data_IF_840332876848
#
_entry.id   IF_840332876848
#
_cell.length_a   1.000
_cell.length_b   1.000
_cell.length_c   1.000
_cell.angle_alpha   90.00
_cell.angle_beta   90.00
_cell.angle_gamma   90.00
#
_symmetry.space_group_name_H-M   'P 1'
#
loop_
_entity.id
_entity.type
_entity.pdbx_description
1 polymer ?
#
# COMPACT_ATOMS: atom_id res chain seq x y z
N UNK A 1 12.04 -5.28 24.56
CA UNK A 1 11.09 -5.29 25.85
C UNK A 1 9.97 -5.95 25.66
N UNK A 2 9.27 -6.03 24.85
CA UNK A 2 7.99 -6.82 24.73
C UNK A 2 8.26 -8.53 23.97
N UNK A 3 9.55 -8.66 23.89
CA UNK A 3 9.55 -10.02 23.11
C UNK A 3 9.45 -10.55 21.80
N UNK A 4 9.11 -8.92 20.80
CA UNK A 4 8.45 -9.45 19.38
C UNK A 4 10.24 -9.17 18.59
N UNK A 5 10.06 -10.23 18.06
CA UNK A 5 11.07 -10.67 17.17
C UNK A 5 11.61 -8.96 16.53
N UNK A 6 12.96 -8.63 16.71
CA UNK A 6 13.54 -7.41 15.92
C UNK A 6 14.72 -7.40 15.13
N UNK A 7 14.61 -6.66 13.46
CA UNK A 7 15.67 -6.67 13.18
C UNK A 7 17.04 -6.57 13.88
N UNK A 8 18.17 -7.22 13.81
CA UNK A 8 19.53 -6.74 14.25
C UNK A 8 20.02 -5.03 13.81
N UNK A 9 20.06 -4.47 15.32
CA UNK A 9 20.29 -2.97 14.55
C UNK A 9 20.75 -2.43 15.72
N UNK A 10 21.64 -1.34 15.20
CA UNK A 10 22.22 -0.39 17.14
C UNK A 10 21.69 1.14 16.54
N UNK A 11 21.31 1.71 17.14
CA UNK A 11 20.76 3.18 17.38
C UNK A 11 21.76 3.99 17.20
N UNK A 12 21.98 5.19 16.27
CA UNK A 12 23.05 6.17 16.21
C UNK A 12 23.25 7.57 16.44
N UNK A 13 22.82 8.31 17.64
CA UNK A 13 22.50 9.31 17.90
C UNK A 13 24.05 10.12 17.44
N UNK A 14 23.97 11.12 16.30
CA UNK A 14 24.66 12.27 16.26
C UNK A 14 24.97 13.17 17.49
N UNK A 15 25.85 13.21 17.44
CA UNK A 15 26.35 14.71 18.78
C UNK A 15 27.18 15.33 18.38
N UNK A 16 27.23 16.69 18.23
CA UNK A 16 27.72 17.86 17.67
C UNK A 16 29.73 17.46 18.10
N UNK A 17 30.49 17.14 17.64
CA UNK A 17 31.62 16.84 17.69
C UNK A 17 31.93 16.43 18.34
N UNK A 18 31.51 15.07 18.49
CA UNK A 18 32.02 13.13 18.66
C UNK A 18 32.68 12.74 17.79
N UNK A 19 33.41 11.48 17.75
CA UNK A 19 34.03 11.08 16.72
C UNK A 19 32.67 9.72 16.09
N UNK A 20 31.85 10.01 15.39
CA UNK A 20 30.85 9.39 14.81
C UNK A 20 31.36 8.02 13.76
N UNK A 21 32.44 8.42 13.54
CA UNK A 21 33.16 7.74 12.42
C UNK A 21 33.74 6.09 12.80
N UNK A 22 33.86 6.20 14.16
CA UNK A 22 34.27 5.00 15.11
C UNK A 22 33.38 4.56 15.72
N UNK A 23 32.25 4.91 15.96
CA UNK A 23 30.96 4.37 16.75
C UNK A 23 30.35 3.91 15.14
N UNK A 24 30.33 4.31 14.29
CA UNK A 24 29.62 3.57 12.93
C UNK A 24 30.22 2.76 12.39
N UNK A 25 31.91 2.63 12.10
CA UNK A 25 32.31 1.71 11.56
C UNK A 25 32.10 -0.02 13.13
N UNK A 26 32.18 0.83 14.50
CA UNK A 26 32.09 -0.62 15.20
C UNK A 26 30.69 -1.20 15.34
N UNK A 27 29.57 -0.35 14.85
CA UNK A 27 28.16 -0.88 14.73
C UNK A 27 27.62 -1.44 13.38
N UNK A 28 28.38 -0.79 12.84
CA UNK A 28 28.29 -1.82 10.99
C UNK A 28 29.00 -2.65 11.01
N UNK A 29 30.20 -3.33 11.77
CA UNK A 29 30.93 -4.46 12.15
C UNK A 29 29.92 -5.40 12.89
N UNK A 30 29.42 -5.03 14.00
CA UNK A 30 28.28 -5.81 13.99
C UNK A 30 27.06 -6.43 13.63
N UNK A 31 26.98 -5.32 12.94
CA UNK A 31 25.31 -5.22 12.11
C UNK A 31 26.04 -6.35 11.17
N UNK A 32 26.82 -5.92 10.54
CA UNK A 32 27.13 -6.62 9.15
C UNK A 32 26.85 -6.48 7.98
N UNK A 33 27.56 -6.20 6.94
CA UNK A 33 26.80 -5.90 5.33
C UNK A 33 26.20 -7.19 4.61
N UNK A 34 25.24 -6.91 3.64
CA UNK A 34 24.72 -5.66 3.47
C UNK A 34 23.99 -5.01 4.81
N UNK A 35 24.08 -3.96 5.20
CA UNK A 35 23.38 -2.81 6.06
C UNK A 35 22.43 -2.03 5.24
N UNK A 36 21.31 -1.62 6.18
CA UNK A 36 20.32 -0.10 5.99
C UNK A 36 21.12 0.98 7.03
N UNK A 37 20.98 1.96 6.81
CA UNK A 37 20.80 3.24 7.75
C UNK A 37 19.14 3.52 7.13
N UNK A 38 18.94 3.90 8.33
CA UNK A 38 17.73 4.54 8.89
C UNK A 38 17.13 6.15 9.86
N UNK A 39 16.75 7.31 8.90
CA UNK A 39 16.51 7.91 9.99
C UNK A 39 15.13 7.46 11.15
N UNK A 40 15.49 8.27 12.55
CA UNK A 40 15.00 8.11 13.65
C UNK A 40 13.53 8.50 13.18
N UNK A 41 13.46 9.56 12.77
CA UNK A 41 11.92 9.82 12.50
C UNK A 41 11.32 10.08 11.05
N UNK A 42 11.58 9.31 10.20
CA UNK A 42 11.74 8.77 8.86
C UNK A 42 10.08 7.94 8.30
N UNK A 43 9.46 8.67 7.64
CA UNK A 43 8.41 7.61 7.08
C UNK A 43 8.06 7.52 5.68
N UNK A 44 7.67 6.73 5.26
CA UNK A 44 7.22 6.67 4.00
C UNK A 44 8.36 6.70 3.38
N UNK A 45 9.77 5.74 3.27
CA UNK A 45 10.87 5.39 2.36
C UNK A 45 11.99 6.86 2.00
N UNK A 46 11.68 7.93 2.88
CA UNK A 46 12.68 8.97 2.77
C UNK A 46 13.25 8.23 3.71
N UNK A 47 14.79 8.64 3.42
CA UNK A 47 16.02 8.55 4.71
C UNK A 47 16.56 7.23 4.66
N UNK A 48 16.53 6.77 4.11
CA UNK A 48 16.77 4.71 3.90
C UNK A 48 17.71 4.93 2.77
N UNK A 49 19.32 4.35 2.80
CA UNK A 49 19.89 4.03 1.98
C UNK A 49 20.86 2.73 2.50
N UNK A 50 20.92 1.91 1.63
CA UNK A 50 21.36 0.56 1.54
C UNK A 50 22.88 0.93 1.46
N UNK A 51 23.76 0.27 2.21
CA UNK A 51 25.25 0.07 2.53
C UNK A 51 25.61 -1.32 2.08
N UNK A 52 26.13 -1.92 0.92
CA UNK A 52 26.11 -3.15 0.74
C UNK A 52 28.22 -3.26 0.82
N UNK A 53 28.80 -2.16 1.20
CA UNK A 53 30.52 -1.93 1.00
C UNK A 53 30.65 -1.03 1.88
N UNK A 54 31.86 -1.95 3.20
CA UNK A 54 32.14 -0.64 4.57
C UNK A 54 33.00 0.56 3.78
N UNK A 55 33.48 1.30 2.63
CA UNK A 55 34.14 1.95 1.76
C UNK A 55 33.21 2.92 1.64
N UNK A 56 31.26 2.63 1.57
CA UNK A 56 30.34 3.46 1.30
C UNK A 56 29.78 4.13 2.50
N UNK A 57 29.60 3.44 3.83
CA UNK A 57 29.21 3.67 4.96
C UNK A 57 29.25 5.07 5.32
N UNK A 58 30.40 5.76 5.45
CA UNK A 58 30.73 7.31 5.61
C UNK A 58 29.62 8.66 5.05
N UNK A 59 29.84 7.57 3.26
CA UNK A 59 28.91 8.93 2.37
C UNK A 59 27.39 8.74 2.58
N UNK A 60 26.93 7.65 2.84
CA UNK A 60 25.88 7.00 2.87
C UNK A 60 25.34 7.93 3.83
N UNK A 61 25.88 7.71 5.44
CA UNK A 61 25.43 7.73 6.75
C UNK A 61 25.65 9.41 6.55
N UNK A 62 25.99 10.12 6.16
CA UNK A 62 26.56 11.69 6.16
C UNK A 62 25.29 12.20 5.13
N UNK A 63 24.49 11.58 4.19
CA UNK A 63 23.72 11.51 3.02
C UNK A 63 22.69 11.31 3.82
N UNK A 64 21.97 10.61 4.49
CA UNK A 64 20.85 10.03 5.14
C UNK A 64 20.84 10.60 6.22
N UNK A 65 21.60 11.27 7.15
CA UNK A 65 21.71 12.17 8.14
C UNK A 65 21.30 13.42 7.60
N UNK A 66 21.81 14.52 6.50
CA UNK A 66 21.54 15.60 6.62
C UNK A 66 19.55 15.56 5.98
N UNK A 67 19.21 14.34 5.03
CA UNK A 67 18.52 14.37 4.65
C UNK A 67 17.23 14.40 5.57
N UNK A 68 17.62 13.67 7.02
CA UNK A 68 16.96 13.52 8.13
C UNK A 68 16.41 15.14 8.61
N UNK A 69 17.63 15.54 8.83
CA UNK A 69 17.63 17.10 9.28
C UNK A 69 16.78 18.09 8.71
N UNK A 70 17.23 17.53 7.42
CA UNK A 70 15.85 18.89 6.64
C UNK A 70 14.28 18.58 6.13
N UNK A 71 14.53 16.88 6.48
CA UNK A 71 13.08 16.47 6.47
C UNK A 71 12.50 16.85 7.42
N UNK A 72 12.64 16.47 8.57
CA UNK A 72 11.97 15.97 10.09
C UNK A 72 13.09 17.06 10.74
N UNK A 73 13.89 17.87 10.96
CA UNK A 73 14.56 18.12 11.83
C UNK A 73 15.28 17.85 12.64
N UNK A 74 15.75 16.78 12.73
CA UNK A 74 16.19 15.40 13.67
C UNK A 74 17.24 14.41 12.73
N UNK A 75 18.57 14.91 12.62
CA UNK A 75 19.26 13.77 12.18
C UNK A 75 20.01 12.44 12.36
N UNK A 76 19.16 12.16 13.56
CA UNK A 76 19.10 10.64 14.40
C UNK A 76 18.76 9.69 13.28
N UNK A 77 20.32 9.14 13.37
CA UNK A 77 19.59 7.85 12.16
C UNK A 77 19.86 6.34 12.93
N UNK A 78 19.69 4.85 12.52
CA UNK A 78 20.10 3.52 13.25
C UNK A 78 20.61 2.86 11.92
N UNK A 79 20.98 1.95 12.20
CA UNK A 79 21.83 1.02 11.08
C UNK A 79 20.74 -0.63 11.50
N UNK A 80 20.38 -1.22 10.78
CA UNK A 80 19.92 -2.09 10.73
C UNK A 80 20.51 -3.60 10.03
N UNK A 81 20.25 -4.24 9.95
CA UNK A 81 20.77 -5.47 8.58
C UNK A 81 19.58 -4.85 7.47
N UNK A 82 20.66 -5.28 6.19
CA UNK A 82 19.56 -5.62 5.50
C UNK A 82 19.17 -6.40 4.75
N UNK A 83 18.26 -6.84 4.90
CA UNK A 83 17.45 -8.58 4.56
C UNK A 83 17.08 -8.08 3.10
N UNK A 84 17.42 -8.99 2.29
CA UNK A 84 17.35 -8.76 0.77
C UNK A 84 16.39 -10.16 0.58
N UNK A 85 15.56 -9.30 -0.47
CA UNK A 85 14.35 -10.36 -0.83
C UNK A 85 13.50 -10.98 0.18
N UNK A 86 13.12 -9.80 1.05
CA UNK A 86 12.26 -10.29 2.27
C UNK A 86 10.91 -9.94 1.62
N UNK A 87 9.66 -10.26 2.17
CA UNK A 87 8.33 -10.25 1.61
C UNK A 87 7.94 -9.22 3.06
N UNK A 88 7.11 -7.83 2.62
CA UNK A 88 6.99 -7.10 3.67
C UNK A 88 5.72 -7.78 3.98
N UNK A 89 4.79 -7.73 5.49
CA UNK A 89 3.80 -8.69 5.35
C UNK A 89 3.27 -7.93 7.00
N UNK A 90 2.12 -7.78 6.93
CA UNK A 90 1.97 -6.76 8.17
C UNK A 90 0.46 -6.94 8.75
N UNK A 91 0.31 -6.46 9.88
CA UNK A 91 -0.80 -7.27 10.53
C UNK A 91 -1.90 -6.21 11.28
N UNK A 92 -3.10 -5.93 10.66
CA UNK A 92 -3.92 -5.40 10.82
C UNK A 92 -4.05 -5.98 12.28
N UNK A 93 -4.15 -4.80 13.56
CA UNK A 93 -4.53 -4.69 14.58
C UNK A 93 -5.60 -3.47 15.39
N UNK A 94 -6.64 -3.75 16.29
CA UNK A 94 -7.33 -3.55 16.54
C UNK A 94 -8.21 -3.30 18.07
N UNK A 95 -7.21 -2.13 18.85
CA UNK A 95 -7.77 -2.28 20.22
C UNK A 95 -8.61 -1.21 20.80
N UNK A 96 -9.31 -1.47 21.82
CA UNK A 96 -10.30 -0.82 22.75
C UNK A 96 -9.84 -0.12 24.00
N UNK A 97 -10.30 1.11 24.43
CA UNK A 97 -10.14 1.45 25.95
C UNK A 97 -10.39 0.77 27.00
N UNK A 98 -10.98 -0.52 26.60
CA UNK A 98 -11.90 -1.50 27.79
C UNK A 98 -10.65 -3.12 28.24
N UNK A 99 -9.32 -2.59 27.20
CA UNK A 99 -8.56 -3.75 27.12
C UNK A 99 -8.36 -4.63 25.87
N UNK A 100 -9.64 -4.59 25.42
CA UNK A 100 -9.21 -5.66 24.22
C UNK A 100 -8.40 -5.16 23.34
N UNK A 101 -7.80 -6.56 22.58
CA UNK A 101 -6.67 -6.12 21.09
C UNK A 101 -6.77 -7.23 20.53
N UNK A 102 -7.21 -7.11 19.11
CA UNK A 102 -7.24 -8.04 18.34
C UNK A 102 -6.17 -7.85 16.61
N UNK A 103 -6.11 -9.40 16.38
CA UNK A 103 -5.42 -9.32 14.90
C UNK A 103 -6.30 -9.19 14.49
N UNK A 104 -6.24 -8.49 13.10
CA UNK A 104 -7.73 -8.72 11.22
C UNK A 104 -6.71 -9.80 10.49
N UNK A 105 -5.89 -10.78 10.64
CA UNK A 105 -5.29 -11.23 9.93
C UNK A 105 -3.74 -10.10 9.22
N UNK A 106 -3.32 -11.10 8.36
CA UNK A 106 -2.04 -10.38 7.66
C UNK A 106 -2.76 -9.59 6.01
N UNK A 107 -1.46 -8.71 5.61
CA UNK A 107 -1.81 -8.34 4.16
C UNK A 107 -0.12 -8.12 3.92
N UNK A 108 -0.04 -9.04 2.38
CA UNK A 108 0.95 -8.89 1.82
C UNK A 108 1.24 -7.62 0.97
N UNK A 109 2.06 -7.02 1.26
CA UNK A 109 2.49 -5.70 0.69
C UNK A 109 4.21 -5.75 -0.45
N UNK A 110 4.29 -6.78 -0.69
CA UNK A 110 5.77 -6.67 -1.16
C UNK A 110 6.01 -6.51 -2.25
N UNK A 111 4.81 -6.22 -3.42
CA UNK A 111 5.12 -5.11 -4.47
C UNK A 111 5.31 -3.88 -4.33
N UNK A 112 6.46 -3.68 -4.53
CA UNK A 112 6.84 -2.26 -4.00
C UNK A 112 8.09 -1.60 -5.09
N UNK A 113 7.73 -0.03 -5.20
CA UNK A 113 8.87 0.48 -5.72
C UNK A 113 9.27 1.71 -4.91
N UNK A 114 11.06 1.47 -4.62
CA UNK A 114 11.42 2.62 -3.74
C UNK A 114 10.57 2.78 -2.65
N UNK A 115 10.29 1.63 -1.66
CA UNK A 115 9.62 1.39 -0.49
C UNK A 115 8.28 1.96 -0.67
N UNK A 116 7.92 2.33 -1.81
CA UNK A 116 6.21 2.62 -2.00
C UNK A 116 5.59 1.60 -2.38
N UNK A 117 4.35 1.12 -2.24
CA UNK A 117 3.32 -0.18 -2.14
C UNK A 117 2.64 0.42 -3.28
N UNK A 118 2.58 -0.82 -4.04
CA UNK A 118 2.05 -0.68 -5.57
C UNK A 118 0.66 -1.45 -5.63
N UNK A 119 0.71 -2.90 -5.29
CA UNK A 119 -0.07 -3.92 -5.02
C UNK A 119 -0.15 -4.49 -3.51
N UNK A 120 -0.99 -4.48 -3.19
CA UNK A 120 -1.24 -5.08 -1.51
C UNK A 120 -2.82 -6.58 -1.65
N UNK A 121 -2.59 -7.38 -1.02
CA UNK A 121 -3.48 -8.42 -0.71
C UNK A 121 -3.16 -9.01 0.40
N UNK A 122 -4.63 -9.34 0.50
CA UNK A 122 -5.34 -10.08 1.70
C UNK A 122 -5.81 -11.41 1.83
N UNK A 123 -5.45 -12.63 2.03
CA UNK A 123 -4.35 -12.71 3.19
C UNK A 123 -2.84 -13.55 2.20
N UNK A 124 -1.73 -13.00 2.93
CA UNK A 124 -0.32 -12.77 2.17
C UNK A 124 -0.24 -14.65 1.64
N UNK A 125 0.19 -14.41 0.28
CA UNK A 125 0.53 -15.60 -0.62
C UNK A 125 1.43 -16.39 0.38
N UNK A 126 1.33 -17.80 0.23
CA UNK A 126 2.69 -18.65 0.57
C UNK A 126 2.81 -18.51 2.48
N UNK A 127 1.99 -18.27 3.11
CA UNK A 127 2.13 -17.87 4.61
C UNK A 127 1.47 -19.09 5.18
N UNK A 128 2.02 -20.13 5.90
CA UNK A 128 1.66 -20.97 7.11
C UNK A 128 0.73 -20.37 7.90
N UNK A 129 -0.38 -21.15 8.07
CA UNK A 129 -0.84 -21.13 9.50
C UNK A 129 -0.20 -20.73 10.65
N UNK A 130 0.70 -21.59 10.79
CA UNK A 130 1.42 -21.05 12.28
C UNK A 130 2.22 -19.79 11.93
N UNK A 131 3.06 -19.78 11.08
CA UNK A 131 3.54 -18.36 10.56
C UNK A 131 2.33 -17.25 10.90
N UNK A 132 1.58 -17.18 10.39
CA UNK A 132 0.67 -16.05 10.47
C UNK A 132 -0.12 -16.15 12.15
N UNK A 133 -0.08 -17.13 12.40
CA UNK A 133 -0.57 -17.28 13.86
C UNK A 133 0.48 -16.57 14.86
N UNK A 134 1.72 -16.82 15.02
CA UNK A 134 2.99 -16.47 15.48
C UNK A 134 2.74 -14.46 15.23
N UNK A 135 3.09 -14.30 13.82
CA UNK A 135 2.76 -12.86 13.57
C UNK A 135 1.55 -12.17 14.22
N UNK A 136 -0.03 -12.40 14.13
CA UNK A 136 -1.00 -11.98 14.96
C UNK A 136 -0.53 -11.83 16.50
N UNK A 137 0.04 -12.76 17.30
CA UNK A 137 0.06 -12.61 18.29
C UNK A 137 1.43 -11.56 18.51
N UNK A 138 2.49 -11.58 18.04
CA UNK A 138 3.41 -10.58 17.87
C UNK A 138 3.06 -9.31 17.48
N UNK A 139 1.90 -9.10 16.54
CA UNK A 139 1.48 -7.78 16.70
C UNK A 139 0.45 -7.18 17.96
N UNK A 140 -0.47 -7.91 18.28
CA UNK A 140 -1.30 -7.82 19.65
C UNK A 140 -0.23 -7.78 20.67
N UNK A 141 0.40 -8.40 20.91
CA UNK A 141 1.80 -8.51 21.69
C UNK A 141 2.28 -6.72 22.17
N UNK A 142 2.44 -6.30 21.00
CA UNK A 142 3.48 -5.53 20.37
C UNK A 142 2.51 -3.93 20.58
N UNK A 143 1.09 -3.87 20.63
CA UNK A 143 0.28 -2.87 20.84
C UNK A 143 -0.35 -2.73 22.12
N UNK A 144 -0.15 -3.79 22.28
CA UNK A 144 -1.06 -3.83 24.14
C UNK A 144 0.74 -3.65 24.93
N UNK A 145 1.87 -3.40 24.57
CA UNK A 145 2.82 -3.21 25.43
C UNK A 145 3.18 -1.64 25.34
N UNK A 146 2.24 -0.97 24.30
CA UNK A 146 2.63 0.87 24.31
C UNK A 146 0.61 1.23 25.03
N UNK A 147 -0.09 0.43 25.28
CA UNK A 147 -1.16 0.68 25.53
C UNK A 147 -1.93 0.91 24.25
N UNK A 148 -1.72 0.74 23.09
CA UNK A 148 -2.43 1.01 22.04
C UNK A 148 -4.11 1.21 21.70
N UNK A 149 -4.51 2.35 21.71
CA UNK A 149 -5.92 2.05 21.52
C UNK A 149 -6.22 2.40 19.81
N UNK A 150 -7.50 2.01 18.94
CA UNK A 150 -7.84 2.32 17.79
C UNK A 150 -7.37 1.30 16.68
N UNK A 151 -7.36 1.68 15.33
CA UNK A 151 -7.02 0.65 14.70
C UNK A 151 -5.37 1.37 13.83
N UNK A 152 -4.57 0.09 13.78
CA UNK A 152 -2.91 -0.10 13.58
C UNK A 152 -2.67 -0.59 12.65
N UNK A 153 -1.28 -0.71 12.29
CA UNK A 153 -0.67 -1.47 12.07
C UNK A 153 0.78 -1.79 11.96
N UNK A 154 0.84 -3.15 12.73
CA UNK A 154 2.00 -4.23 13.24
C UNK A 154 3.17 -4.35 11.64
N UNK A 155 4.30 -3.66 11.06
CA UNK A 155 4.58 -4.26 9.51
C UNK A 155 5.86 -4.90 10.14
N UNK A 156 5.73 -6.49 9.46
CA UNK A 156 7.31 -7.07 9.82
C UNK A 156 8.17 -7.38 7.98
N UNK A 157 9.17 -7.55 8.27
CA UNK A 157 9.68 -8.72 7.12
C UNK A 157 9.58 -9.78 7.53
N UNK A 158 9.48 -11.25 6.00
CA UNK A 158 9.49 -11.97 6.56
C UNK A 158 10.46 -12.35 5.32
N UNK A 159 11.64 -13.28 5.77
CA UNK A 159 12.69 -13.55 5.59
C UNK A 159 12.20 -14.74 4.50
N UNK A 160 13.24 -15.39 3.92
CA UNK A 160 12.85 -16.40 2.93
C UNK A 160 13.25 -17.68 3.76
N UNK A 161 14.04 -17.57 5.00
CA UNK A 161 14.06 -18.80 5.57
C UNK A 161 12.75 -18.74 6.47
N UNK A 162 11.72 -18.60 6.54
CA UNK A 162 10.57 -18.37 7.43
C UNK A 162 10.70 -17.61 8.78
N UNK A 163 11.57 -16.77 9.02
CA UNK A 163 11.71 -16.13 10.16
C UNK A 163 11.76 -14.41 9.95
N UNK A 164 10.15 -14.00 10.58
CA UNK A 164 10.13 -12.20 10.48
C UNK A 164 10.18 -11.51 11.92
N UNK A 165 10.67 -10.44 11.06
CA UNK A 165 11.41 -9.05 12.32
C UNK A 165 9.94 -8.21 11.96
N UNK A 166 9.68 -7.90 13.56
CA UNK A 166 8.86 -6.05 13.15
C UNK A 166 10.38 -4.78 12.93
N UNK A 167 9.31 -4.12 11.68
CA UNK A 167 9.78 -3.42 11.20
C UNK A 167 9.51 -1.82 11.94
N UNK A 168 8.03 -1.64 12.10
CA UNK A 168 7.85 -0.38 12.51
C UNK A 168 6.04 -0.38 12.98
N UNK A 169 5.70 0.41 13.59
CA UNK A 169 4.01 0.22 13.96
C UNK A 169 3.53 1.54 13.41
N UNK A 170 2.50 1.02 12.33
CA UNK A 170 1.85 2.50 11.85
C UNK A 170 0.72 2.91 12.79
N UNK A 171 0.57 3.67 13.60
CA UNK A 171 -0.09 4.27 14.92
C UNK A 171 -1.71 4.90 14.16
N UNK A 172 -1.83 4.60 12.62
CA UNK A 172 -2.90 4.88 12.14
C UNK A 172 -3.84 3.85 11.25
N UNK A 173 -4.82 4.69 10.46
CA UNK A 173 -5.07 3.71 9.48
C UNK A 173 -4.08 3.67 7.97
N UNK A 174 -4.17 2.51 7.33
CA UNK A 174 -3.18 2.45 6.35
C UNK A 174 -4.34 2.56 4.63
N UNK A 175 -3.50 2.72 3.44
CA UNK A 175 -4.31 2.74 2.34
C UNK A 175 -4.80 1.67 1.73
N UNK A 176 -4.09 0.31 2.23
CA UNK A 176 -4.56 -0.51 1.84
C UNK A 176 -5.41 -1.24 3.09
N UNK A 177 -6.18 -1.03 4.02
CA UNK A 177 -7.44 -1.33 4.90
C UNK A 177 -8.29 -2.16 4.06
N UNK A 178 -8.62 -2.04 3.06
CA UNK A 178 -9.55 -2.31 2.31
C UNK A 178 -9.62 -3.56 1.91
N UNK A 179 -8.53 -4.17 2.12
CA UNK A 179 -8.36 -5.73 1.35
C UNK A 179 -8.82 -6.59 2.93
N UNK A 180 -8.13 -5.84 4.12
CA UNK A 180 -8.65 -7.05 5.02
C UNK A 180 -10.35 -6.84 5.40
N UNK A 181 -10.82 -5.09 5.35
CA UNK A 181 -12.06 -5.33 5.40
C UNK A 181 -12.97 -6.43 4.15
N UNK A 182 -12.60 -6.38 3.04
CA UNK A 182 -13.25 -7.27 1.90
C UNK A 182 -12.67 -8.74 2.46
N UNK A 183 -12.15 -9.00 3.12
CA UNK A 183 -11.27 -10.81 3.47
C UNK A 183 -11.96 -10.76 4.62
N UNK A 184 -12.37 -10.14 5.93
CA UNK A 184 -12.89 -10.16 7.21
C UNK A 184 -14.63 -9.94 7.52
N UNK A 185 -15.32 -8.77 6.52
CA UNK A 185 -16.20 -8.12 6.54
C UNK A 185 -16.60 -7.02 7.62
N UNK A 186 -15.54 -6.66 8.07
CA UNK A 186 -15.16 -5.53 9.47
C UNK A 186 -14.77 -4.26 8.58
N UNK A 187 -15.59 -3.25 9.03
CA UNK A 187 -15.47 -1.76 8.76
C UNK A 187 -14.54 -1.52 9.60
N UNK A 188 -13.13 -0.85 9.68
CA UNK A 188 -12.06 -0.63 10.32
C UNK A 188 -12.43 0.83 10.63
N UNK A 189 -13.04 1.67 9.26
CA UNK A 189 -12.90 3.27 9.61
C UNK A 189 -14.47 3.93 10.90
N UNK A 190 -15.44 2.55 10.74
CA UNK A 190 -16.68 2.46 11.68
C UNK A 190 -16.10 2.06 12.71
N UNK A 191 -15.20 0.96 13.03
CA UNK A 191 -14.55 0.66 14.11
C UNK A 191 -13.51 1.57 15.34
N UNK A 192 -12.97 2.43 14.24
CA UNK A 192 -12.08 3.50 15.01
C UNK A 192 -12.94 4.65 15.36
N UNK A 193 -14.37 5.12 14.74
CA UNK A 193 -15.60 5.47 15.45
C UNK A 193 -15.79 4.93 16.84
N UNK A 194 -15.99 3.70 16.38
CA UNK A 194 -16.95 3.32 17.90
C UNK A 194 -16.00 3.42 18.93
N UNK A 195 -14.39 2.97 18.20
CA UNK A 195 -13.25 2.85 19.55
C UNK A 195 -13.19 4.21 20.50
N UNK A 196 -12.76 5.33 19.27
CA UNK A 196 -13.17 6.69 20.16
C UNK A 196 -14.07 6.88 21.08
N UNK A 197 -15.77 6.71 20.54
CA UNK A 197 -16.88 7.23 21.25
C UNK A 197 -16.36 6.27 22.76
N UNK A 198 -15.50 5.04 23.03
CA UNK A 198 -15.20 4.73 24.27
C UNK A 198 -16.32 3.24 24.00
N UNK A 199 -16.51 2.82 23.43
CA UNK A 199 -17.49 1.63 22.70
C UNK A 199 -16.28 0.27 22.80
N UNK A 200 -16.64 -0.96 23.55
CA UNK A 200 -15.81 -1.59 23.68
C UNK A 200 -16.07 -2.30 22.06
N UNK A 201 -14.93 -3.82 21.33
CA UNK A 201 -14.62 -3.81 19.85
C UNK A 201 -15.77 -4.67 19.39
N UNK A 202 -16.35 -5.35 21.07
CA UNK A 202 -17.82 -6.28 20.66
C UNK A 202 -17.41 -7.64 19.76
N UNK A 203 -16.47 -7.77 19.99
CA UNK A 203 -15.72 -9.28 18.91
C UNK A 203 -14.24 -9.75 19.94
N UNK A 204 -14.31 -11.15 19.54
CA UNK A 204 -13.05 -12.03 19.96
C UNK A 204 -11.96 -11.99 18.81
N UNK A 205 -10.84 -13.23 19.17
CA UNK A 205 -10.02 -12.87 17.84
C UNK A 205 -10.39 -14.32 17.22
N UNK A 206 -11.62 -15.36 18.11
CA UNK A 206 -11.87 -16.29 17.20
C UNK A 206 -12.97 -16.04 16.49
N UNK A 207 -13.55 -14.70 16.26
CA UNK A 207 -14.10 -14.31 15.48
C UNK A 207 -14.59 -13.91 14.38
N UNK A 208 -12.94 -13.08 14.28
CA UNK A 208 -12.04 -13.01 12.53
C UNK A 208 -11.88 -14.25 11.93
N UNK A 209 -13.10 -14.02 10.98
CA UNK A 209 -12.53 -15.08 9.47
C UNK A 209 -12.08 -14.09 8.78
N UNK A 210 -11.27 -15.52 8.10
CA UNK A 210 -10.28 -14.90 6.53
C UNK A 210 -11.68 -15.51 5.55
N UNK A 211 -12.05 -14.87 4.54
CA UNK A 211 -13.18 -15.58 3.76
C UNK A 211 -12.60 -14.74 2.56
N UNK A 212 -12.09 -15.52 1.74
CA UNK A 212 -11.60 -15.26 0.24
C UNK A 212 -10.59 -14.53 0.41
N UNK A 213 -10.51 -14.19 -1.00
CA UNK A 213 -8.69 -13.48 -1.18
C UNK A 213 -8.96 -11.93 -1.56
N UNK A 214 -8.65 -11.08 -1.69
CA UNK A 214 -8.91 -9.63 -1.80
C UNK A 214 -7.31 -8.82 -1.96
N UNK A 215 -7.46 -7.61 -3.11
CA UNK A 215 -6.13 -7.06 -3.85
C UNK A 215 -6.34 -5.93 -4.27
N UNK A 216 -5.60 -5.01 -4.29
CA UNK A 216 -5.99 -3.77 -4.06
C UNK A 216 -4.89 -3.01 -4.72
N UNK A 217 -5.47 -2.51 -6.00
CA UNK A 217 -4.20 -2.00 -6.79
C UNK A 217 -4.50 -0.16 -6.84
N UNK A 218 -3.24 0.33 -6.52
CA UNK A 218 -2.89 1.75 -6.45
C UNK A 218 -3.30 2.63 -7.72
N UNK A 219 -4.32 3.18 -8.14
CA UNK A 219 -3.89 3.43 -9.78
C UNK A 219 -3.53 5.59 -9.09
N UNK A 220 -2.18 5.33 -9.65
CA UNK A 220 -1.52 6.51 -10.44
C UNK A 220 -1.75 7.87 -11.47
N UNK A 221 -1.64 8.93 -10.88
CA UNK A 221 -1.35 9.84 -12.13
C UNK A 221 0.12 9.64 -12.29
N UNK A 222 0.70 8.66 -13.20
CA UNK A 222 2.33 8.44 -13.29
C UNK A 222 2.47 8.23 -14.79
N UNK A 223 3.72 8.14 -15.51
CA UNK A 223 3.86 7.49 -16.81
C UNK A 223 5.32 6.12 -16.21
N UNK A 224 4.96 5.29 -16.55
CA UNK A 224 5.52 3.90 -16.15
C UNK A 224 6.80 4.25 -17.13
N UNK A 225 6.27 4.48 -18.33
CA UNK A 225 7.39 4.10 -19.64
C UNK A 225 8.84 5.62 -19.09
N UNK A 226 8.26 5.97 -18.84
CA UNK A 226 9.59 7.19 -18.63
C UNK A 226 9.79 7.51 -17.11
N UNK A 227 10.01 6.02 -16.42
CA UNK A 227 10.22 6.05 -14.99
C UNK A 227 9.33 6.97 -13.79
N UNK A 228 8.11 6.64 -14.17
CA UNK A 228 6.97 6.68 -13.70
C UNK A 228 7.16 8.19 -12.66
N UNK A 229 7.32 9.03 -13.84
CA UNK A 229 7.28 10.79 -13.86
C UNK A 229 5.51 11.08 -13.35
N UNK A 230 5.22 11.94 -12.64
CA UNK A 230 3.86 12.27 -12.19
C UNK A 230 3.18 13.05 -13.91
N UNK A 231 2.14 12.91 -14.04
CA UNK A 231 1.19 13.20 -15.23
C UNK A 231 0.18 13.98 -14.67
N UNK A 232 0.73 15.52 -14.87
CA UNK A 232 -0.21 16.52 -14.45
C UNK A 232 -1.32 16.73 -15.50
N UNK A 233 -2.63 17.20 -15.44
CA UNK A 233 -3.68 17.60 -16.16
C UNK A 233 -5.17 17.70 -15.71
N UNK A 234 -5.89 17.59 -17.01
CA UNK A 234 -7.19 17.70 -16.51
C UNK A 234 -8.20 16.31 -16.97
N UNK A 235 -8.71 15.38 -16.17
CA UNK A 235 -9.36 14.05 -16.13
C UNK A 235 -10.38 14.60 -17.21
N UNK A 236 -10.00 14.22 -18.40
CA UNK A 236 -10.93 14.50 -19.38
C UNK A 236 -11.89 13.25 -19.58
N UNK A 237 -11.89 12.30 -19.31
CA UNK A 237 -12.68 11.02 -18.92
C UNK A 237 -12.42 10.35 -17.56
N UNK A 238 -13.70 9.97 -16.71
CA UNK A 238 -13.11 9.25 -15.89
C UNK A 238 -14.18 8.28 -14.95
N UNK A 239 -14.04 6.78 -15.80
CA UNK A 239 -15.02 5.88 -15.96
C UNK A 239 -14.81 4.28 -14.72
N UNK A 240 -14.96 4.50 -13.63
CA UNK A 240 -14.38 3.29 -12.84
C UNK A 240 -15.24 2.30 -13.31
N UNK A 241 -14.55 1.17 -13.11
CA UNK A 241 -15.31 -0.26 -13.48
C UNK A 241 -16.31 -0.48 -11.81
N UNK A 242 -17.06 -0.96 -12.46
CA UNK A 242 -18.33 -1.72 -11.17
C UNK A 242 -18.49 -2.94 -11.35
N UNK A 243 -19.19 -3.75 -10.49
CA UNK A 243 -19.76 -5.31 -10.41
C UNK A 243 -19.13 -5.90 -9.44
N UNK A 244 -19.92 -7.02 -9.08
CA UNK A 244 -19.37 -8.28 -7.95
C UNK A 244 -18.10 -7.98 -7.16
N UNK A 245 -17.94 -7.65 -6.39
CA UNK A 245 -16.55 -7.65 -5.49
C UNK A 245 -15.79 -7.16 -5.79
N UNK A 246 -16.24 -5.79 -6.89
CA UNK A 246 -15.67 -4.57 -7.27
C UNK A 246 -15.49 -3.56 -6.17
N UNK A 247 -14.46 -3.46 -5.55
CA UNK A 247 -14.62 -1.86 -5.06
C UNK A 247 -13.69 -0.61 -5.53
N UNK A 248 -13.96 0.69 -5.34
CA UNK A 248 -13.26 1.72 -5.60
C UNK A 248 -13.39 2.73 -4.94
N UNK A 249 -12.07 3.14 -4.21
CA UNK A 249 -12.17 4.49 -3.36
C UNK A 249 -11.75 5.87 -4.06
N UNK A 250 -12.10 6.07 -4.77
CA UNK A 250 -11.45 7.76 -5.50
C UNK A 250 -11.40 8.90 -4.98
N UNK A 251 -10.14 9.34 -4.99
CA UNK A 251 -10.09 10.52 -4.70
C UNK A 251 -10.37 12.08 -5.66
N UNK A 252 -11.08 11.33 -6.71
CA UNK A 252 -10.94 12.45 -8.35
C UNK A 252 -12.34 11.85 -8.98
N UNK A 253 -13.02 13.76 -9.96
CA UNK A 253 -13.78 12.78 -10.55
C UNK A 253 -13.39 13.59 -12.16
N UNK A 254 -14.26 12.99 -12.74
CA UNK A 254 -14.55 13.40 -14.38
C UNK A 254 -14.57 14.92 -14.26
N UNK A 255 -13.58 15.67 -14.58
CA UNK A 255 -13.36 16.81 -15.07
C UNK A 255 -12.03 18.11 -13.94
N UNK A 256 -11.44 17.00 -12.84
CA UNK A 256 -11.19 17.17 -12.10
C UNK A 256 -9.49 17.29 -12.80
N UNK A 257 -8.08 18.29 -12.02
CA UNK A 257 -7.34 18.50 -12.20
C UNK A 257 -6.27 17.87 -11.26
N UNK A 258 -5.33 17.10 -11.94
CA UNK A 258 -4.25 16.95 -11.42
C UNK A 258 -3.19 17.50 -11.37
N UNK A 259 -2.67 17.62 -10.64
CA UNK A 259 -1.59 19.26 -10.48
C UNK A 259 -0.30 18.66 -9.27
N UNK A 260 0.78 18.99 -9.11
CA UNK A 260 1.92 18.66 -8.73
C UNK A 260 1.82 19.14 -6.87
N UNK A 261 0.57 19.50 -6.68
CA UNK A 261 1.11 19.64 -5.35
C UNK A 261 0.97 18.85 -4.03
N UNK A 262 0.56 17.70 -4.58
CA UNK A 262 -0.12 16.68 -3.90
C UNK A 262 0.35 15.17 -4.13
N UNK A 263 0.50 13.85 -3.84
CA UNK A 263 0.85 12.88 -4.29
C UNK A 263 -0.49 12.48 -5.62
N UNK A 264 0.30 11.98 -6.76
CA UNK A 264 -0.63 11.52 -8.05
C UNK A 264 -0.98 9.99 -7.68
N UNK A 265 -1.86 9.78 -6.21
CA UNK A 265 -2.48 9.06 -6.45
C UNK A 265 -4.28 9.24 -7.02
N UNK A 266 -4.78 8.69 -8.22
CA UNK A 266 -6.06 9.06 -8.18
C UNK A 266 -6.88 8.06 -7.50
N UNK A 267 -6.79 6.60 -7.21
CA UNK A 267 -8.17 5.78 -6.86
C UNK A 267 -7.05 4.42 -6.26
N UNK A 268 -7.80 3.88 -5.46
CA UNK A 268 -7.74 2.77 -5.13
C UNK A 268 -8.27 1.61 -6.00
N UNK A 269 -8.15 0.48 -6.58
CA UNK A 269 -9.20 -0.53 -7.03
C UNK A 269 -8.89 -1.92 -6.43
N UNK A 270 -10.08 -1.93 -5.37
CA UNK A 270 -9.78 -2.86 -4.65
C UNK A 270 -10.85 -4.68 -5.46
N UNK A 271 -10.51 -5.41 -4.96
CA UNK A 271 -11.11 -6.33 -5.58
C UNK A 271 -11.76 -7.97 -5.03
N UNK A 272 -12.86 -8.41 -4.37
CA UNK A 272 -12.42 -9.72 -3.34
C UNK A 272 -12.94 -10.37 -4.79
N UNK A 273 -12.35 -12.10 -4.56
CA UNK A 273 -12.86 -13.16 -4.90
C UNK A 273 -13.14 -14.64 -4.14
N UNK A 274 -13.60 -15.67 -4.20
CA UNK A 274 -13.20 -16.50 -3.58
C UNK A 274 -11.99 -17.34 -3.28
N UNK A 275 -10.71 -17.15 -4.42
CA UNK A 275 -9.38 -17.56 -4.35
C UNK A 275 -9.00 -16.68 -5.06
N UNK A 276 -7.05 -16.85 -4.68
CA UNK A 276 -6.41 -15.38 -5.07
C UNK A 276 -6.16 -15.64 -6.95
N UNK A 277 -6.44 -16.90 -7.36
CA UNK A 277 -6.41 -16.76 -8.69
C UNK A 277 -7.57 -16.05 -9.06
N UNK A 278 -8.97 -16.17 -8.83
CA UNK A 278 -9.95 -15.46 -8.82
C UNK A 278 -10.00 -13.99 -9.09
N UNK A 279 -9.20 -13.80 -7.86
CA UNK A 279 -9.27 -11.92 -7.58
C UNK A 279 -8.08 -11.38 -8.59
N UNK A 280 -6.76 -12.44 -9.16
CA UNK A 280 -5.85 -11.52 -10.22
C UNK A 280 -6.54 -11.51 -11.29
N UNK A 281 -7.38 -12.60 -11.89
CA UNK A 281 -8.24 -12.05 -13.21
C UNK A 281 -9.29 -10.73 -13.24
N UNK A 282 -10.23 -11.03 -11.52
CA UNK A 282 -11.28 -9.87 -11.64
C UNK A 282 -10.20 -8.43 -11.70
N UNK A 283 -8.95 -8.19 -10.87
CA UNK A 283 -8.95 -7.15 -11.14
C UNK A 283 -8.02 -7.06 -12.47
N UNK A 284 -7.45 -7.66 -13.20
CA UNK A 284 -7.26 -7.56 -14.44
C UNK A 284 -8.22 -7.34 -15.46
N UNK A 285 -9.15 -7.90 -15.19
CA UNK A 285 -10.47 -7.62 -15.69
C UNK A 285 -10.81 -6.02 -15.53
N UNK A 286 -11.39 -5.85 -14.30
CA UNK A 286 -11.73 -4.30 -13.87
C UNK A 286 -10.61 -3.40 -14.26
N UNK A 287 -9.02 -3.38 -14.45
CA UNK A 287 -8.19 -2.71 -14.62
C UNK A 287 -8.58 -2.04 -15.97
N UNK A 288 -8.77 -3.56 -16.52
CA UNK A 288 -9.00 -3.37 -18.49
C UNK A 288 -10.45 -2.36 -18.85
N UNK A 289 -11.18 -2.43 -17.92
CA UNK A 289 -12.58 -1.90 -18.17
C UNK A 289 -12.47 -0.43 -17.90
N UNK A 290 -11.24 -0.10 -16.69
CA UNK A 290 -10.73 1.45 -16.25
C UNK A 290 -11.03 2.24 -17.61
N UNK A 291 -11.77 3.68 -17.32
CA UNK A 291 -11.29 4.70 -18.34
C UNK A 291 -10.58 5.69 -17.86
N UNK A 292 -9.45 6.23 -17.81
CA UNK A 292 -8.61 7.51 -17.45
C UNK A 292 -7.78 8.24 -18.70
N UNK A 293 -8.88 9.32 -19.15
CA UNK A 293 -8.39 10.08 -20.30
C UNK A 293 -7.82 11.57 -19.83
N UNK A 294 -7.12 11.98 -20.38
CA UNK A 294 -6.75 13.49 -19.87
C UNK A 294 -4.75 13.18 -19.20
N UNK A 295 -4.71 12.17 -18.22
CA UNK A 295 -3.56 12.04 -17.96
C UNK A 295 -2.98 10.62 -18.11
N UNK A 296 -1.24 10.47 -18.40
CA UNK A 296 -1.01 9.15 -18.43
C UNK A 296 -1.38 8.27 -17.21
N UNK A 297 -1.42 6.99 -17.05
CA UNK A 297 -1.72 6.18 -15.76
C UNK A 297 -0.52 5.08 -15.66
N UNK A 298 -0.60 4.57 -14.54
CA UNK A 298 0.26 3.05 -14.12
C UNK A 298 -0.85 1.94 -14.62
N UNK A 299 -2.20 2.23 -14.56
CA UNK A 299 -3.29 1.04 -14.99
C UNK A 299 -2.49 -0.22 -16.16
N UNK A 300 -1.54 0.16 -17.39
CA UNK A 300 -1.14 -0.85 -17.55
C UNK A 300 0.12 -1.64 -17.40
N UNK A 301 0.80 -1.08 -16.61
CA UNK A 301 2.02 -1.48 -15.89
C UNK A 301 1.34 -2.57 -14.74
N UNK A 302 0.71 -2.28 -13.85
CA UNK A 302 -0.62 -3.03 -12.63
C UNK A 302 -0.72 -3.69 -13.58
N UNK A 303 -1.70 -4.22 -14.80
CA UNK A 303 -2.62 -5.18 -15.52
C UNK A 303 -0.87 -6.18 -15.92
N UNK A 304 0.13 -5.46 -16.63
CA UNK A 304 1.39 -6.60 -16.42
C UNK A 304 1.67 -7.37 -15.45
N UNK A 305 2.10 -6.66 -14.21
CA UNK A 305 2.28 -7.03 -12.95
C UNK A 305 1.98 -8.16 -12.80
N UNK A 306 0.20 -8.15 -12.69
CA UNK A 306 -0.56 -8.77 -12.22
C UNK A 306 -0.71 -10.34 -13.24
N UNK A 307 -0.31 -9.77 -14.23
CA UNK A 307 0.23 -11.47 -15.22
C UNK A 307 1.29 -12.10 -14.83
N UNK A 308 2.81 -11.14 -14.23
CA UNK A 308 3.87 -11.85 -14.46
C UNK A 308 3.84 -12.91 -13.20
N UNK A 309 5.00 -14.01 -13.97
CA UNK A 309 4.68 -15.28 -13.81
C UNK A 309 5.24 -15.28 -12.01
N UNK A 310 6.05 -14.05 -11.24
CA UNK A 310 6.39 -13.83 -10.14
C UNK A 310 5.06 -13.59 -9.07
N UNK A 311 4.09 -12.93 -9.79
CA UNK A 311 3.06 -12.61 -9.07
C UNK A 311 2.48 -13.60 -9.13
N UNK A 312 1.78 -14.37 -10.07
CA UNK A 312 0.82 -15.40 -10.11
C UNK A 312 1.68 -16.82 -9.09
N UNK A 313 2.60 -16.99 -9.05
CA UNK A 313 3.44 -17.87 -8.10
C UNK A 313 3.21 -17.47 -6.96
N UNK A 314 3.23 -16.23 -6.33
CA UNK A 314 3.26 -15.79 -5.11
C UNK A 314 4.52 -15.11 -4.18
N UNK A 315 6.05 -14.95 -5.42
CA UNK A 315 7.42 -14.86 -4.93
C UNK A 315 7.75 -13.56 -5.43
N UNK A 316 6.86 -12.65 -4.93
CA UNK A 316 7.21 -11.50 -5.18
C UNK A 316 7.67 -11.39 -3.71
N UNK A 317 9.29 -10.83 -3.47
CA UNK A 317 9.79 -9.84 -2.82
C UNK A 317 9.94 -8.22 -2.55
N UNK A 318 10.35 -7.42 -1.98
CA UNK A 318 10.46 -5.98 -2.14
C UNK A 318 11.42 -5.98 -2.82
N UNK A 319 12.29 -6.64 -3.20
CA UNK A 319 13.37 -6.27 -4.51
C UNK A 319 12.94 -6.13 -5.74
N UNK A 320 11.76 -7.53 -6.29
CA UNK A 320 11.15 -6.96 -7.23
C UNK A 320 11.37 -6.04 -8.71
N UNK A 321 10.55 -5.29 -8.50
CA UNK A 321 10.34 -3.90 -9.15
C UNK A 321 11.94 -3.77 -9.43
N UNK A 322 12.50 -3.59 -9.05
CA UNK A 322 14.46 -2.92 -9.06
C UNK A 322 15.12 -3.95 -9.04
N UNK A 323 14.45 -5.43 -9.28
CA UNK A 323 15.41 -6.53 -10.03
C UNK A 323 14.81 -6.91 -11.37
N UNK A 324 13.59 -6.74 -11.83
CA UNK A 324 12.98 -6.95 -12.83
C UNK A 324 13.58 -5.91 -14.49
N UNK A 325 13.50 -6.34 -15.20
CA UNK A 325 14.01 -5.70 -16.60
C UNK A 325 12.20 -4.71 -16.76
N UNK A 326 12.39 -3.51 -16.69
CA UNK A 326 11.15 -2.68 -16.86
C UNK A 326 9.83 -3.24 -18.65
N UNK A 327 10.75 -3.14 -19.41
CA UNK A 327 10.63 -3.91 -20.31
C UNK A 327 9.61 -5.40 -19.77
N UNK A 328 9.73 -5.67 -18.95
CA UNK A 328 8.93 -7.29 -19.00
C UNK A 328 7.46 -6.68 -18.41
N UNK A 329 7.10 -5.73 -17.70
CA UNK A 329 6.24 -4.98 -17.19
C UNK A 329 5.54 -3.86 -18.06
N UNK A 330 6.15 -3.39 -19.11
CA UNK A 330 5.39 -2.22 -19.54
C UNK A 330 5.06 -3.01 -21.32
N UNK A 331 3.87 -2.59 -21.93
CA UNK A 331 3.24 -3.50 -22.82
C UNK A 331 3.62 -2.55 -24.12
N UNK A 332 3.44 -3.11 -25.51
CA UNK A 332 3.31 -2.37 -26.47
C UNK A 332 2.93 -0.95 -26.70
N UNK A 333 3.67 -0.27 -26.46
CA UNK A 333 2.43 1.33 -27.37
C UNK A 333 1.65 0.78 -28.39
N UNK A 334 0.32 1.37 -28.19
CA UNK A 334 -0.85 0.85 -29.41
C UNK A 334 -0.40 1.70 -30.70
N UNK A 335 -0.56 1.25 -31.39
CA UNK A 335 -0.38 1.18 -32.76
C UNK A 335 -1.33 2.51 -33.20
N UNK A 336 -1.15 3.82 -33.29
CA UNK A 336 -1.43 5.48 -33.44
C UNK A 336 -2.47 4.95 -35.05
N UNK A 337 -2.04 4.56 -36.16
CA UNK A 337 -2.64 3.81 -36.67
C UNK A 337 -4.24 3.20 -36.73
N UNK A 338 -4.17 2.23 -36.01
CA UNK A 338 -4.95 1.16 -35.42
C UNK A 338 -5.88 2.17 -34.61
N UNK A 339 -5.69 2.98 -33.49
CA UNK A 339 -6.44 3.84 -32.57
C UNK A 339 -7.20 4.62 -33.44
N UNK A 340 -6.25 5.58 -34.54
CA UNK A 340 -7.23 6.00 -35.29
C UNK A 340 -8.49 5.18 -36.27
N UNK A 341 -8.43 4.42 -36.61
CA UNK A 341 -8.93 3.95 -37.44
C UNK A 341 -10.11 2.81 -36.86
N UNK A 342 -9.23 2.74 -35.48
CA UNK A 342 -10.84 2.30 -34.74
C UNK A 342 -11.75 3.58 -34.26
N UNK A 343 -10.91 4.38 -34.13
CA UNK A 343 -11.80 5.68 -33.24
C UNK A 343 -12.60 6.44 -34.66
N UNK A 344 -12.20 6.37 -35.96
CA UNK A 344 -13.21 6.75 -37.01
C UNK A 344 -14.31 6.16 -37.29
N UNK A 345 -13.52 4.24 -37.03
CA UNK A 345 -15.21 3.73 -37.91
C UNK A 345 -15.99 4.08 -36.23
N UNK A 346 -15.61 4.10 -35.07
CA UNK A 346 -16.53 4.12 -34.18
C UNK A 346 -17.50 5.33 -34.32
N UNK A 347 -17.13 6.71 -34.74
CA UNK A 347 -17.37 7.77 -35.42
C UNK A 347 -18.57 7.45 -36.03
N UNK A 348 -18.32 7.00 -37.33
CA UNK A 348 -19.05 6.67 -38.26
C UNK A 348 -20.11 5.78 -37.89
N UNK A 349 -20.24 4.63 -37.38
CA UNK A 349 -21.09 3.61 -36.72
C UNK A 349 -21.62 4.51 -35.68
N UNK A 350 -21.75 5.95 -34.95
CA UNK A 350 -22.56 6.39 -34.59
C UNK A 350 -22.26 6.26 -32.54
N UNK A 351 -20.98 4.94 -32.51
CA UNK A 351 -20.79 4.75 -31.06
C UNK A 351 -20.38 6.16 -29.97
N UNK A 352 -20.26 7.24 -30.84
CA UNK A 352 -19.84 8.36 -30.38
C UNK A 352 -21.56 9.36 -30.31
N UNK A 353 -22.11 8.80 -30.59
CA UNK A 353 -23.89 9.17 -30.64
C UNK A 353 -24.03 9.15 -29.29
N UNK A 354 -24.08 9.89 -28.43
CA UNK A 354 -25.14 10.04 -27.27
C UNK A 354 -26.73 9.60 -27.21
N UNK A 355 -27.12 8.38 -27.13
CA UNK A 355 -28.72 8.09 -27.08
C UNK A 355 -28.97 8.87 -26.22
N UNK A 356 -29.30 10.07 -26.15
CA UNK A 356 -29.58 11.50 -25.29
C UNK A 356 -31.48 10.46 -24.89
N UNK A 357 -31.27 9.46 -24.35
CA UNK A 357 -32.52 9.47 -23.41
C UNK A 357 -32.00 10.09 -22.11
N UNK A 358 -31.79 11.75 -21.99
CA UNK A 358 -31.53 12.18 -20.63
C UNK A 358 -32.88 11.93 -19.98
N UNK A 359 -33.08 11.05 -18.99
CA UNK A 359 -33.29 10.92 -17.96
C UNK A 359 -32.40 11.00 -16.87
N UNK A 360 -32.43 12.32 -16.30
CA UNK A 360 -31.57 12.32 -15.10
C UNK A 360 -31.88 11.27 -13.77
N UNK A 361 -30.73 11.01 -13.45
CA UNK A 361 -31.21 9.65 -12.49
C UNK A 361 -31.47 10.61 -11.37
N UNK A 362 -32.83 10.75 -10.95
CA UNK A 362 -33.18 11.12 -9.59
C UNK A 362 -32.68 9.82 -9.28
N UNK A 363 -31.72 10.43 -7.99
CA UNK A 363 -31.40 8.96 -7.11
C UNK A 363 -32.72 8.71 -6.56
N UNK A 364 -33.35 7.07 -6.46
CA UNK A 364 -34.20 6.45 -6.10
C UNK A 364 -34.24 6.44 -4.60
N UNK A 365 -33.54 6.71 -3.58
CA UNK A 365 -33.47 7.10 -2.40
C UNK A 365 -33.03 7.89 -1.92
N UNK A 366 -32.95 9.45 -2.50
CA UNK A 366 -32.42 10.47 -1.77
C UNK A 366 -33.14 12.05 -2.84
N UNK A 367 -33.87 11.71 -3.80
CA UNK A 367 -34.64 12.70 -4.81
C UNK A 367 -34.07 13.98 -5.01
N UNK A 368 -32.56 14.66 -4.69
CA UNK A 368 -32.07 15.78 -4.74
C UNK A 368 -30.67 15.90 -5.78
N UNK A 369 -30.58 16.61 -6.54
CA UNK A 369 -28.85 16.81 -6.62
C UNK A 369 -28.10 18.10 -6.14
N UNK A 370 -27.12 17.45 -6.05
CA UNK A 370 -25.99 18.06 -4.99
C UNK A 370 -25.94 18.09 -3.70
N UNK A 371 -24.81 17.65 -3.27
CA UNK A 371 -24.16 17.28 -1.54
C UNK A 371 -24.31 16.65 -1.06
N UNK A 372 -23.55 15.40 -0.94
CA UNK A 372 -24.14 14.38 0.44
C UNK A 372 -24.04 14.58 1.70
N UNK A 373 -22.95 15.58 1.95
CA UNK A 373 -22.92 15.75 3.34
C UNK A 373 -23.58 16.86 4.04
N UNK A 374 -24.82 17.17 3.47
CA UNK A 374 -25.89 17.78 4.09
C UNK A 374 -26.74 16.87 5.15
N UNK A 375 -27.18 15.96 4.20
CA UNK A 375 -28.37 14.36 5.09
C UNK A 375 -27.53 13.82 6.76
N UNK A 376 -26.53 14.06 7.09
CA UNK A 376 -25.94 14.27 8.73
C UNK A 376 -27.18 14.20 9.48
N UNK A 377 -28.10 13.42 9.10
CA UNK A 377 -29.19 13.68 10.12
C UNK A 377 -30.41 12.35 9.71
N UNK A 378 -29.78 11.52 9.91
CA UNK A 378 -30.68 10.22 10.77
C UNK A 378 -30.02 8.82 11.09
N UNK A 379 -30.27 8.36 12.05
CA UNK A 379 -29.47 7.23 12.35
C UNK A 379 -29.92 5.86 11.89
N UNK A 380 -28.85 5.22 11.38
CA UNK A 380 -29.69 3.78 10.49
C UNK A 380 -29.42 2.87 11.79
N UNK A 381 -30.44 1.55 11.68
CA UNK A 381 -30.33 0.37 11.94
C UNK A 381 -29.29 -0.57 12.47
#
# INVERSE_FOLDING_TARGET
>A
ESGVPVIPGEQIAIQEGSDHLGALASSAAKVGYPLLIKASAGGGGKGMRSVSEPKNLRIEFETAAREASAAFGDGTVYIERLLNRAKHVEIQVLCDSHGSAIHLNERDCSLQRRYQKVIEEAPSPGLSQRTRDAMGEAAVKAARSVGYVGAGTVEFLLASNGQFYFLEMNTRIQVEHPVTEMTTGIDLVQKQFEVAAGMPLGMSQNEVKLNGHSIEARIYAEDPANGFLPSIGKLAVWRQPSGPGIRVDSGVREGDSVTIDFDPMLAKLVVHAPDRGSAIRRLHGALSSFVALGVRTNIEFLRNALTHQSFISGSIDTDFLDSTDPQELTGPDPDHIALVSIASSSSRLGADRNSSAASDPIDDHTGHQGDPFRTLGRPFP
#
